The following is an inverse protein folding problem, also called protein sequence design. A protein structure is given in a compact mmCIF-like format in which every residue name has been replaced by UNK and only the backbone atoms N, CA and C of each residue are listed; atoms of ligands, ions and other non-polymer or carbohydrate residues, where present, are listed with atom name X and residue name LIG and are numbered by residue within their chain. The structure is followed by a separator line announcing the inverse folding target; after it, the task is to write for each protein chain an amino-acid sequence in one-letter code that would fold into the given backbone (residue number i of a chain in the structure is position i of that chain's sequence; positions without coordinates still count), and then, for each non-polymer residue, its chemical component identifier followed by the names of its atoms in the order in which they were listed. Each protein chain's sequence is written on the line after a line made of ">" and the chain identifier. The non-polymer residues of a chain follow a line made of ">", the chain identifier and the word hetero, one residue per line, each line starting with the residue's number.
data_IF_722545341804
#
_entry.id   IF_722545341804
#
_cell.length_a   1.000
_cell.length_b   1.000
_cell.length_c   1.000
_cell.angle_alpha   90.00
_cell.angle_beta   90.00
_cell.angle_gamma   90.00
#
_symmetry.space_group_name_H-M   'P 1'
#
loop_
_entity.id
_entity.type
_entity.pdbx_description
1 polymer ?
#
# COMPACT_ATOMS: atom_id res chain seq x y z
N UNK A 1 -21.78 -35.78 -31.74
CA UNK A 1 -20.47 -35.89 -32.58
C UNK A 1 -20.16 -34.82 -32.47
N UNK A 2 -19.00 -34.35 -32.03
CA UNK A 2 -18.58 -33.24 -31.79
C UNK A 2 -16.39 -32.93 -32.21
N UNK A 3 -16.65 -32.23 -32.99
CA UNK A 3 -14.97 -32.40 -33.68
C UNK A 3 -14.20 -31.52 -32.39
N UNK A 4 -12.99 -32.20 -32.42
CA UNK A 4 -12.01 -31.41 -31.54
C UNK A 4 -10.84 -30.69 -32.48
N UNK A 5 -11.22 -29.29 -32.14
CA UNK A 5 -10.05 -28.84 -32.89
C UNK A 5 -8.91 -28.27 -31.44
N UNK A 6 -7.78 -29.59 -32.22
CA UNK A 6 -6.16 -29.32 -32.10
C UNK A 6 -6.10 -28.00 -32.32
N UNK A 7 -5.44 -27.18 -31.44
CA UNK A 7 -4.77 -25.73 -31.96
C UNK A 7 -2.85 -25.91 -30.93
N UNK A 8 -2.44 -26.22 -32.18
CA UNK A 8 -0.45 -25.92 -31.94
C UNK A 8 -0.48 -25.00 -31.55
N UNK A 9 0.31 -24.83 -30.74
CA UNK A 9 1.30 -23.82 -29.71
C UNK A 9 2.78 -23.85 -30.58
N UNK A 10 2.54 -22.75 -31.01
CA UNK A 10 4.68 -22.45 -32.01
C UNK A 10 5.00 -21.63 -31.09
N UNK A 11 6.26 -22.83 -30.48
CA UNK A 11 7.11 -21.18 -29.72
C UNK A 11 8.26 -21.00 -30.26
N UNK A 12 8.08 -19.39 -29.90
CA UNK A 12 9.13 -18.47 -30.43
C UNK A 12 9.96 -18.15 -29.12
N UNK A 13 11.31 -19.12 -29.49
CA UNK A 13 12.70 -18.20 -28.83
C UNK A 13 13.17 -17.51 -29.60
N UNK A 14 13.66 -16.01 -28.91
CA UNK A 14 14.11 -14.76 -29.05
C UNK A 14 15.11 -14.22 -27.92
N UNK A 15 16.61 -15.24 -28.00
CA UNK A 15 17.91 -14.68 -27.18
C UNK A 15 17.91 -13.34 -27.60
N UNK A 16 18.60 -12.79 -26.98
CA UNK A 16 19.45 -11.33 -27.41
C UNK A 16 20.27 -10.92 -26.23
N UNK A 17 21.49 -11.37 -26.57
CA UNK A 17 22.76 -11.06 -25.42
C UNK A 17 22.89 -9.49 -25.99
N UNK A 18 23.05 -8.69 -25.19
CA UNK A 18 23.98 -7.35 -25.23
C UNK A 18 25.00 -6.92 -24.10
N UNK A 19 26.21 -7.45 -24.29
CA UNK A 19 26.92 -6.93 -23.47
C UNK A 19 27.98 -5.59 -23.80
N UNK A 20 27.69 -4.66 -22.84
CA UNK A 20 28.73 -3.76 -22.76
C UNK A 20 28.68 -2.62 -21.80
N UNK A 21 29.32 -2.56 -20.87
CA UNK A 21 31.07 -2.01 -20.59
C UNK A 21 31.35 -0.33 -20.68
N UNK A 22 31.45 0.04 -19.75
CA UNK A 22 31.90 1.38 -19.63
C UNK A 22 32.64 2.09 -18.00
N UNK A 23 33.78 1.46 -17.83
CA UNK A 23 34.33 2.04 -16.53
C UNK A 23 34.97 3.21 -16.52
N UNK A 24 34.92 4.08 -15.46
CA UNK A 24 35.09 5.79 -16.23
C UNK A 24 36.40 5.63 -14.70
N UNK A 25 37.41 5.39 -14.90
CA UNK A 25 38.37 6.06 -14.01
C UNK A 25 39.05 7.56 -13.87
N UNK A 26 38.42 8.65 -12.74
CA UNK A 26 38.70 9.82 -13.08
C UNK A 26 39.47 9.83 -11.50
N UNK A 27 41.00 9.66 -11.81
CA UNK A 27 41.69 10.54 -10.75
C UNK A 27 42.46 11.55 -10.84
N UNK A 28 41.50 12.68 -10.00
CA UNK A 28 42.30 14.49 -9.77
C UNK A 28 42.37 14.01 -8.41
N UNK A 29 44.32 14.65 -8.03
CA UNK A 29 44.92 14.49 -6.84
C UNK A 29 45.06 16.20 -7.37
N UNK A 30 44.93 17.13 -6.54
CA UNK A 30 45.63 18.51 -6.24
C UNK A 30 46.06 18.92 -4.78
N UNK A 31 46.73 19.05 -4.30
CA UNK A 31 47.27 19.25 -2.84
C UNK A 31 47.17 20.84 -2.62
N UNK A 32 46.27 21.72 -2.46
CA UNK A 32 46.47 23.08 -1.44
C UNK A 32 46.59 23.37 -0.21
N UNK A 33 47.90 23.96 0.10
CA UNK A 33 48.10 24.03 1.32
C UNK A 33 47.58 25.38 1.37
N UNK A 34 47.36 25.75 3.60
CA UNK A 34 47.70 26.69 3.84
C UNK A 34 46.60 27.53 4.32
N UNK A 35 46.13 27.46 5.91
CA UNK A 35 45.03 28.72 6.31
C UNK A 35 45.35 28.13 7.74
N UNK A 36 46.00 28.79 8.42
CA UNK A 36 45.70 28.76 9.95
C UNK A 36 45.18 29.69 10.21
N UNK A 37 43.44 29.67 10.26
CA UNK A 37 42.95 31.32 11.08
C UNK A 37 41.63 30.27 12.03
N UNK A 38 42.66 30.82 12.81
CA UNK A 38 41.85 30.33 14.62
C UNK A 38 40.77 31.34 14.75
N UNK A 39 39.37 30.77 14.81
CA UNK A 39 38.18 31.50 15.13
C UNK A 39 37.45 30.89 15.98
N UNK A 40 36.73 31.79 17.07
CA UNK A 40 36.33 31.62 18.21
C UNK A 40 34.96 30.56 17.59
N UNK A 41 34.97 29.74 18.23
CA UNK A 41 33.78 28.98 18.38
C UNK A 41 32.86 29.94 18.93
N UNK A 42 31.69 30.36 18.65
CA UNK A 42 30.41 30.61 19.17
C UNK A 42 30.04 29.45 19.61
N UNK A 43 29.71 28.42 20.57
CA UNK A 43 28.96 27.51 20.63
C UNK A 43 27.25 27.71 20.57
N UNK A 44 26.43 27.77 19.52
CA UNK A 44 25.46 27.62 19.82
C UNK A 44 24.40 26.93 20.18
N UNK A 45 24.39 26.85 21.11
CA UNK A 45 23.40 25.84 22.24
C UNK A 45 22.32 25.60 20.86
N UNK A 46 21.85 24.47 20.62
CA UNK A 46 20.88 23.73 20.19
C UNK A 46 19.83 24.32 20.92
N UNK A 47 18.71 25.07 19.78
CA UNK A 47 17.59 25.25 20.23
C UNK A 47 16.60 24.46 20.10
N UNK A 48 16.32 24.01 21.41
CA UNK A 48 15.06 23.40 22.36
C UNK A 48 14.31 23.02 20.66
N UNK A 49 14.54 22.74 19.86
CA UNK A 49 12.98 21.78 19.21
C UNK A 49 12.16 21.89 19.41
N UNK A 50 10.80 22.12 19.52
CA UNK A 50 9.41 21.45 19.73
C UNK A 50 9.36 20.00 19.51
N UNK A 51 8.77 19.03 20.39
CA UNK A 51 8.69 17.72 20.22
C UNK A 51 8.14 17.77 18.86
N UNK A 52 8.73 16.73 17.98
CA UNK A 52 8.13 16.62 16.26
C UNK A 52 6.50 16.08 16.71
N UNK A 53 5.48 16.73 15.83
CA UNK A 53 4.15 15.86 16.28
C UNK A 53 4.27 14.02 15.66
N UNK A 54 4.15 13.20 16.29
CA UNK A 54 4.34 11.66 16.08
C UNK A 54 3.40 11.35 14.97
N UNK A 55 2.25 12.26 14.60
CA UNK A 55 1.79 11.61 13.44
C UNK A 55 1.61 12.85 12.68
N UNK A 56 2.76 13.51 12.52
CA UNK A 56 3.17 14.16 11.25
C UNK A 56 3.47 13.28 9.89
N UNK A 57 3.08 13.47 8.25
CA UNK A 57 3.52 12.49 7.58
C UNK A 57 4.91 12.60 7.51
N UNK A 58 5.53 11.04 7.29
CA UNK A 58 7.00 11.13 6.95
C UNK A 58 7.12 10.52 6.02
N UNK A 59 8.09 9.82 5.26
CA UNK A 59 8.31 8.70 4.70
C UNK A 59 8.26 7.20 5.02
N UNK A 60 7.19 6.36 4.39
CA UNK A 60 6.84 5.23 4.67
C UNK A 60 8.20 3.79 4.43
N UNK A 61 8.66 3.17 5.83
CA UNK A 61 9.51 2.35 5.64
C UNK A 61 9.40 1.46 4.54
N UNK A 62 10.67 1.51 4.02
CA UNK A 62 11.10 0.38 2.19
C UNK A 62 10.33 -1.28 2.96
N UNK A 63 10.49 -1.52 3.95
CA UNK A 63 9.91 -2.83 4.17
C UNK A 63 8.35 -2.91 4.25
N UNK A 64 7.71 -1.86 4.62
CA UNK A 64 5.85 -2.40 4.74
C UNK A 64 5.62 -1.67 3.16
N UNK A 65 6.53 -0.52 2.44
CA UNK A 65 6.06 -0.07 1.15
C UNK A 65 6.42 -1.68 0.00
N UNK A 66 7.41 -2.05 0.41
CA UNK A 66 7.90 -3.37 0.00
C UNK A 66 6.75 -5.14 -0.19
N UNK A 67 6.18 -4.59 1.22
CA UNK A 67 4.87 -5.77 1.10
C UNK A 67 3.73 -5.40 0.58
N UNK A 68 3.27 -4.30 0.70
CA UNK A 68 2.10 -3.54 -0.07
C UNK A 68 2.39 -3.45 -1.80
N UNK A 69 3.37 -3.38 -1.84
CA UNK A 69 3.98 -3.79 -3.45
C UNK A 69 3.79 -5.23 -4.39
N UNK A 70 4.43 -6.09 -3.24
CA UNK A 70 3.81 -7.49 -3.76
C UNK A 70 3.16 -7.60 -3.81
N UNK A 71 2.08 -7.24 -2.90
CA UNK A 71 -0.08 -7.48 -2.53
C UNK A 71 -0.18 -7.19 -3.86
N UNK A 72 -0.22 -5.77 -3.78
CA UNK A 72 -0.59 -5.24 -5.49
C UNK A 72 -0.24 -5.56 -6.80
N UNK A 73 0.83 -6.09 -6.77
CA UNK A 73 1.49 -6.67 -8.12
C UNK A 73 1.05 -8.28 -8.13
N UNK A 74 0.96 -8.65 -6.69
CA UNK A 74 -0.03 -10.35 -7.27
C UNK A 74 -1.08 -10.27 -7.57
N UNK A 75 -1.99 -9.27 -7.23
CA UNK A 75 -3.58 -8.87 -7.10
C UNK A 75 -3.86 -8.52 -8.77
N UNK A 76 -2.73 -7.23 -9.22
CA UNK A 76 -2.77 -6.88 -10.80
C UNK A 76 -2.50 -8.06 -12.13
N UNK A 77 -1.31 -9.00 -11.10
CA UNK A 77 -1.47 -10.41 -12.04
C UNK A 77 -2.30 -11.23 -11.98
N UNK A 78 -3.52 -11.56 -11.42
CA UNK A 78 -4.75 -12.27 -10.95
C UNK A 78 -4.05 -13.52 -10.06
N UNK A 79 -3.13 -13.35 -9.35
CA UNK A 79 -2.30 -14.26 -8.99
C UNK A 79 -3.19 -14.01 -7.21
N UNK A 80 -4.37 -14.86 -6.97
CA UNK A 80 -5.10 -14.37 -5.73
C UNK A 80 -4.19 -15.31 -4.47
N UNK A 81 -3.87 -16.30 -4.57
CA UNK A 81 -3.44 -17.06 -3.65
C UNK A 81 -1.83 -16.22 -2.68
N UNK A 82 -1.49 -15.67 -3.76
CA UNK A 82 -0.08 -14.85 -3.60
C UNK A 82 -0.34 -13.44 -2.73
N UNK A 83 -1.43 -13.19 -3.66
CA UNK A 83 -2.14 -11.42 -2.56
C UNK A 83 -2.47 -12.15 -1.18
N UNK A 84 -3.27 -12.78 -1.20
CA UNK A 84 -3.58 -13.23 0.05
C UNK A 84 -2.32 -13.83 1.22
N UNK A 85 -1.46 -14.48 0.77
CA UNK A 85 -0.22 -14.48 1.39
C UNK A 85 0.11 -13.44 1.75
N UNK A 86 -0.15 -12.22 1.43
CA UNK A 86 0.59 -10.58 1.97
C UNK A 86 -0.59 -10.47 3.67
N UNK A 87 -1.14 -11.02 3.52
CA UNK A 87 -2.23 -10.56 4.90
C UNK A 87 -1.96 -11.53 6.05
N UNK A 88 -2.15 -10.82 7.33
CA UNK A 88 -2.09 -11.13 8.69
C UNK A 88 -3.62 -11.46 8.96
N UNK A 89 -3.63 -12.87 9.90
CA UNK A 89 -5.25 -12.50 10.42
C UNK A 89 -5.00 -12.77 12.12
N UNK A 90 -6.20 -11.91 12.49
CA UNK A 90 -7.26 -11.44 11.71
C UNK A 90 -7.15 -10.07 11.23
N UNK A 91 -7.93 -9.99 10.08
CA UNK A 91 -7.55 -7.78 9.55
C UNK A 91 -9.01 -7.27 9.39
N UNK A 92 -8.97 -6.46 8.53
CA UNK A 92 -9.60 -5.25 8.83
C UNK A 92 -9.82 -4.90 7.25
N UNK A 93 -11.12 -5.29 6.47
CA UNK A 93 -11.23 -4.34 5.25
C UNK A 93 -12.23 -3.60 5.10
N UNK A 94 -11.65 -1.76 4.91
CA UNK A 94 -12.89 -1.24 4.11
C UNK A 94 -12.80 -0.51 3.56
N UNK A 95 -13.83 -0.17 2.18
CA UNK A 95 -13.64 0.23 1.07
C UNK A 95 -14.83 1.19 0.59
N UNK A 96 -14.05 2.10 1.28
CA UNK A 96 -14.93 3.67 1.00
C UNK A 96 -16.43 3.97 1.44
N UNK A 97 -17.15 2.48 2.03
CA UNK A 97 -18.78 2.77 2.09
C UNK A 97 -18.32 2.55 4.22
N UNK A 98 -19.63 2.56 4.84
CA UNK A 98 -19.26 2.10 6.41
C UNK A 98 -19.16 1.02 6.80
N UNK A 99 -19.17 -0.02 5.86
CA UNK A 99 -19.24 -1.63 6.12
C UNK A 99 -17.69 -1.72 6.30
N UNK A 100 -17.35 -2.43 7.36
CA UNK A 100 -16.38 -2.66 7.68
C UNK A 100 -16.13 -4.38 7.65
N UNK A 101 -15.08 -5.27 6.75
CA UNK A 101 -15.28 -6.76 6.60
C UNK A 101 -14.03 -6.76 7.72
N UNK A 102 -14.76 -8.32 8.36
CA UNK A 102 -13.71 -8.46 9.26
C UNK A 102 -13.38 -9.92 8.83
N UNK A 103 -11.80 -10.49 8.87
CA UNK A 103 -11.50 -11.32 7.51
C UNK A 103 -10.56 -12.02 8.36
N UNK A 104 -11.09 -13.23 8.78
CA UNK A 104 -10.70 -14.08 9.97
C UNK A 104 -9.81 -15.53 9.57
N UNK A 105 -10.36 -15.86 7.93
CA UNK A 105 -9.92 -17.00 7.51
C UNK A 105 -9.06 -16.33 6.06
N UNK A 106 -7.95 -17.51 5.78
CA UNK A 106 -7.86 -16.86 4.07
C UNK A 106 -8.81 -16.87 2.93
N UNK A 107 -9.76 -17.67 3.43
CA UNK A 107 -10.83 -17.55 1.84
C UNK A 107 -11.51 -16.45 2.13
N UNK A 108 -11.54 -16.10 3.44
CA UNK A 108 -12.46 -14.45 3.49
C UNK A 108 -11.22 -13.41 2.73
N UNK A 109 -10.33 -13.73 2.90
CA UNK A 109 -9.03 -12.59 2.56
C UNK A 109 -9.15 -12.69 0.77
N UNK A 110 -9.37 -14.28 0.18
CA UNK A 110 -9.19 -14.34 -1.03
C UNK A 110 -10.40 -13.63 -2.02
N UNK A 111 -11.63 -13.95 -1.01
CA UNK A 111 -12.63 -13.27 -1.63
C UNK A 111 -13.03 -11.93 -1.67
N UNK A 112 -12.13 -11.02 -0.46
CA UNK A 112 -11.59 -9.65 -0.39
C UNK A 112 -11.54 -9.33 -1.73
N UNK A 113 -9.88 -9.91 -2.13
CA UNK A 113 -9.34 -9.76 -3.04
C UNK A 113 -9.70 -9.78 -4.35
N UNK A 114 -10.81 -10.99 -4.61
CA UNK A 114 -11.29 -10.83 -6.02
C UNK A 114 -12.76 -9.92 -5.83
N UNK A 115 -13.10 -9.37 -4.84
CA UNK A 115 -13.87 -7.80 -4.84
C UNK A 115 -13.46 -7.17 -5.43
N UNK A 116 -11.85 -6.95 -5.60
CA UNK A 116 -11.37 -5.53 -5.93
C UNK A 116 -11.23 -5.96 -7.51
N UNK A 117 -12.04 -4.85 -8.27
CA UNK A 117 -12.00 -4.54 -10.00
C UNK A 117 -11.13 -4.31 -10.79
N UNK A 118 -9.90 -3.41 -10.09
CA UNK A 118 -8.70 -2.87 -10.55
C UNK A 118 -7.75 -3.60 -9.82
N UNK A 119 -6.72 -3.89 -10.84
CA UNK A 119 -5.26 -3.75 -10.30
C UNK A 119 -4.75 -2.25 -10.20
N UNK A 120 -3.29 -2.01 -9.41
CA UNK A 120 -2.85 -0.77 -9.20
C UNK A 120 -1.48 -0.60 -9.79
N UNK A 121 -1.02 0.66 -9.83
CA UNK A 121 0.95 0.91 -9.65
C UNK A 121 0.99 1.42 -8.06
N UNK A 122 1.68 1.21 -7.22
CA UNK A 122 2.05 2.22 -6.31
C UNK A 122 3.17 3.40 -6.83
N UNK A 123 2.67 4.71 -6.30
CA UNK A 123 2.88 5.95 -6.96
C UNK A 123 3.28 6.36 -5.48
N UNK A 124 2.97 6.83 -4.54
CA UNK A 124 3.72 7.06 -3.30
C UNK A 124 3.48 6.56 -1.97
N UNK A 125 3.88 6.54 -1.00
CA UNK A 125 3.65 5.94 0.30
C UNK A 125 4.26 7.00 1.18
N UNK A 126 3.14 7.43 2.17
CA UNK A 126 3.75 8.10 3.53
C UNK A 126 2.95 7.31 4.81
N UNK A 127 3.98 7.29 6.22
CA UNK A 127 3.44 7.19 7.23
C UNK A 127 2.71 8.02 8.13
N UNK A 128 1.46 7.82 8.74
CA UNK A 128 0.03 8.95 9.24
C UNK A 128 -0.05 7.86 10.15
N UNK A 129 0.42 8.56 11.25
CA UNK A 129 -0.56 7.84 12.66
C UNK A 129 -0.59 6.48 12.74
N UNK A 130 0.83 6.02 12.43
CA UNK A 130 1.08 4.49 12.62
C UNK A 130 0.16 3.41 11.27
N UNK A 131 -0.28 4.41 10.38
CA UNK A 131 -0.69 3.85 9.32
C UNK A 131 0.57 4.10 7.76
N UNK A 132 0.26 3.27 7.08
CA UNK A 132 1.18 3.64 5.76
C UNK A 132 0.09 3.89 4.72
N UNK A 133 0.13 5.15 4.38
CA UNK A 133 -1.19 5.61 3.29
C UNK A 133 -0.14 5.37 2.19
N UNK A 134 -0.87 5.04 1.14
CA UNK A 134 -0.42 4.81 -0.32
C UNK A 134 -1.64 5.42 -1.35
N UNK A 135 -1.03 6.32 -2.00
CA UNK A 135 -1.51 6.31 -3.28
C UNK A 135 -1.12 5.56 -4.60
N UNK A 136 -2.33 5.32 -4.96
CA UNK A 136 -2.27 4.40 -6.30
C UNK A 136 -2.38 5.12 -7.95
N UNK A 137 -2.39 4.64 -8.85
CA UNK A 137 -2.96 4.51 -10.14
C UNK A 137 -3.51 3.03 -10.36
N UNK A 138 -4.72 3.43 -10.48
CA UNK A 138 -5.45 2.60 -10.54
C UNK A 138 -5.46 1.93 -12.39
N UNK A 139 -5.23 0.30 -12.54
CA UNK A 139 -4.70 -0.33 -13.76
C UNK A 139 -5.70 -1.19 -14.15
N UNK A 140 -5.52 -1.74 -15.15
CA UNK A 140 -6.36 -3.16 -15.14
C UNK A 140 -5.69 -4.61 -15.04
N UNK A 141 -6.77 -5.54 -13.99
CA UNK A 141 -6.03 -6.57 -13.65
C UNK A 141 -6.17 -7.72 -14.05
N UNK A 142 -5.41 -9.05 -14.20
CA UNK A 142 -6.14 -10.02 -14.92
C UNK A 142 -6.80 -11.37 -14.04
N UNK A 143 -7.80 -12.17 -14.33
CA UNK A 143 -8.38 -13.04 -13.49
C UNK A 143 -9.70 -12.42 -13.49
N UNK A 144 -10.69 -13.78 -11.99
CA UNK A 144 -11.91 -13.50 -12.37
C UNK A 144 -12.45 -12.15 -11.65
N UNK A 145 -13.08 -11.50 -11.82
CA UNK A 145 -13.66 -10.39 -11.73
C UNK A 145 -13.21 -9.20 -11.70
N UNK A 146 -12.02 -9.34 -12.73
CA UNK A 146 -11.47 -8.11 -13.45
C UNK A 146 -12.33 -7.09 -14.37
N UNK A 147 -11.60 -6.02 -14.20
CA UNK A 147 -12.64 -5.20 -15.31
C UNK A 147 -12.51 -3.42 -14.58
N UNK A 148 -11.42 -3.09 -14.25
CA UNK A 148 -11.45 -1.68 -13.77
C UNK A 148 -12.31 -0.58 -14.68
N UNK A 149 -12.73 -0.96 -16.06
CA UNK A 149 -13.25 0.42 -16.83
C UNK A 149 -12.62 2.01 -16.67
N UNK A 150 -13.59 2.49 -16.41
CA UNK A 150 -13.36 4.17 -16.02
C UNK A 150 -12.87 4.16 -15.03
N UNK A 151 -12.09 3.30 -14.06
CA UNK A 151 -11.32 3.58 -13.29
C UNK A 151 -9.40 3.64 -13.49
N UNK A 152 -9.46 2.99 -14.48
CA UNK A 152 -7.91 2.84 -15.33
C UNK A 152 -7.53 4.27 -15.32
N UNK A 153 -5.88 5.00 -15.03
CA UNK A 153 -5.81 6.07 -14.53
C UNK A 153 -5.53 6.82 -13.80
N UNK A 154 -7.05 6.51 -12.60
CA UNK A 154 -7.49 7.39 -11.69
C UNK A 154 -6.72 7.16 -10.54
N UNK A 155 -6.45 8.10 -9.43
CA UNK A 155 -6.11 7.86 -8.30
C UNK A 155 -6.62 7.10 -7.46
N UNK A 156 -6.49 6.17 -6.27
CA UNK A 156 -6.73 5.82 -4.99
C UNK A 156 -6.07 5.70 -3.84
N UNK A 157 -6.33 6.47 -2.67
CA UNK A 157 -5.64 6.37 -1.79
C UNK A 157 -6.35 5.13 -0.64
N UNK A 158 -5.57 4.74 -0.04
CA UNK A 158 -5.74 3.54 0.99
C UNK A 158 -4.55 3.47 1.90
N UNK A 159 -4.93 3.52 3.26
CA UNK A 159 -4.09 3.32 4.24
C UNK A 159 -4.15 1.73 4.99
N UNK A 160 -2.79 1.49 5.27
CA UNK A 160 -2.72 0.28 5.74
C UNK A 160 -2.00 0.43 6.88
N UNK A 161 -2.45 -0.72 7.97
CA UNK A 161 -1.81 -1.08 9.11
C UNK A 161 -0.90 -2.55 8.77
N UNK A 162 0.01 -2.47 8.85
CA UNK A 162 1.43 -3.89 9.22
C UNK A 162 1.21 -4.13 10.24
N UNK A 163 1.76 -5.52 10.66
CA UNK A 163 2.48 -6.17 11.68
C UNK A 163 3.41 -7.33 11.24
N UNK A 164 4.12 -7.21 11.75
CA UNK A 164 4.93 -8.31 10.92
C UNK A 164 5.16 -8.71 9.75
N UNK A 165 5.54 -7.74 8.72
CA UNK A 165 5.39 -7.93 7.59
C UNK A 165 3.71 -8.29 6.81
N UNK A 166 2.82 -7.96 7.56
CA UNK A 166 1.69 -8.29 6.98
C UNK A 166 0.53 -7.54 7.29
N UNK A 167 -0.23 -7.40 6.21
CA UNK A 167 -1.36 -6.69 6.25
C UNK A 167 -2.23 -7.19 6.93
N UNK A 168 -2.86 -6.18 7.84
CA UNK A 168 -4.01 -6.30 9.20
C UNK A 168 -5.09 -5.61 8.93
N UNK A 169 -4.79 -4.37 8.03
CA UNK A 169 -6.24 -3.60 8.01
C UNK A 169 -5.63 -2.72 6.60
N UNK A 170 -6.81 -2.76 5.81
CA UNK A 170 -7.12 -1.94 4.71
C UNK A 170 -7.66 -1.15 4.53
N UNK A 171 -7.91 0.14 4.38
CA UNK A 171 -9.20 1.23 4.39
C UNK A 171 -8.82 2.01 3.15
N UNK A 172 -9.92 2.08 2.30
CA UNK A 172 -10.07 3.08 1.54
C UNK A 172 -9.69 4.90 2.00
N UNK A 173 -9.38 5.60 1.58
CA UNK A 173 -9.42 6.96 2.45
C UNK A 173 -9.53 7.84 1.01
N UNK A 174 -9.88 9.04 1.49
CA UNK A 174 -10.34 10.20 0.46
C UNK A 174 -8.86 10.50 -0.55
N UNK A 175 -7.96 11.02 0.66
CA UNK A 175 -6.36 11.75 0.23
C UNK A 175 -5.36 10.74 1.19
N UNK A 176 -4.49 10.72 0.90
CA UNK A 176 -3.02 10.39 1.54
C UNK A 176 -2.76 10.80 2.88
N UNK A 177 -2.97 12.04 2.94
CA UNK A 177 -2.79 12.70 4.03
C UNK A 177 -4.42 12.03 5.38
N UNK A 178 -4.81 11.62 5.43
CA UNK A 178 -6.22 11.03 5.82
C UNK A 178 -5.73 10.20 6.73
N UNK A 179 -6.32 9.92 8.25
CA UNK A 179 -6.13 9.08 9.13
C UNK A 179 -7.56 8.71 9.36
N UNK A 180 -7.44 7.25 8.53
CA UNK A 180 -8.58 6.56 9.12
C UNK A 180 -9.33 6.54 10.80
N UNK A 181 -10.48 7.14 10.65
CA UNK A 181 -11.46 6.89 11.97
C UNK A 181 -11.66 5.43 12.46
N UNK A 182 -11.57 5.38 13.37
CA UNK A 182 -12.04 3.93 14.12
C UNK A 182 -13.91 4.37 13.90
N UNK A 183 -13.95 2.75 13.02
CA UNK A 183 -15.68 2.53 13.05
C UNK A 183 -15.89 3.07 14.34
N UNK A 184 -17.14 3.97 14.41
CA UNK A 184 -17.83 4.05 15.70
C UNK A 184 -18.78 2.77 15.90
N UNK A 185 -18.56 2.33 17.15
CA UNK A 185 -19.66 1.43 17.51
C UNK A 185 -21.50 1.60 16.99
N UNK A 186 -21.44 0.65 16.21
CA UNK A 186 -23.59 1.06 16.35
C UNK A 186 -23.81 1.35 17.22
N UNK A 187 -24.69 2.91 17.08
CA UNK A 187 -25.14 2.94 18.59
C UNK A 187 -25.94 1.94 18.90
N UNK A 188 -25.59 1.56 20.43
CA UNK A 188 -26.68 0.60 20.97
C UNK A 188 -28.20 0.94 20.67
N UNK A 189 -29.09 -0.07 20.03
CA UNK A 189 -30.46 0.23 20.14
C UNK A 189 -30.95 0.65 21.44
N UNK A 190 -31.73 1.63 21.70
CA UNK A 190 -32.08 2.11 22.28
C UNK A 190 -33.92 1.17 22.73
N UNK A 191 -33.23 0.88 23.95
CA UNK A 191 -34.42 0.23 24.53
C UNK A 191 -35.54 0.16 24.67
N UNK A 192 -36.82 -0.21 24.29
CA UNK A 192 -38.05 0.22 24.00
C UNK A 192 -38.35 0.94 24.77
N UNK A 193 -38.70 2.20 24.72
CA UNK A 193 -39.40 2.93 25.73
C UNK A 193 -40.63 2.20 26.47
N UNK A 194 -40.67 1.78 27.05
CA UNK A 194 -42.09 0.91 28.27
C UNK A 194 -43.04 2.20 27.82
N UNK A 195 -44.06 2.28 27.27
CA UNK A 195 -45.15 2.84 27.11
C UNK A 195 -46.10 2.64 28.51
N UNK A 196 -45.75 3.21 29.57
CA UNK A 196 -46.17 3.15 30.83
C UNK A 196 -48.08 3.27 30.65
N UNK A 197 -49.22 2.30 31.39
CA UNK A 197 -50.26 2.53 31.20
C UNK A 197 -50.27 3.49 30.89
N UNK A 198 -51.64 3.54 30.08
CA UNK A 198 -52.23 5.09 29.63
C UNK A 198 -53.77 4.70 30.74
N UNK A 199 -53.65 5.42 31.70
CA UNK A 199 -55.29 5.44 32.66
C UNK A 199 -56.22 6.19 32.43
#
# INVERSE_FOLDING_TARGET
>A
MTPRLLLSVTLVAAALLSACGGSGTGTGTTPGAGGTGTAPSTSTAPSGGAPADPNAPRPAAKADTNVIRGWIDALRAGRIRQATSYWGLPAIAQNGGPEVFRLRTREQVAFFNLTLPCGARLVSAVQVAGYVNVAFELVERLGPNAGCGAGVGQRAYTAFRLRRGKIVEWRRIAEISDVPTRPQPAPTPEAPQATGPVV
#
